data_IF_537959040463
#
_entry.id   IF_537959040463
#
_cell.length_a   1.000
_cell.length_b   1.000
_cell.length_c   1.000
_cell.angle_alpha   90.00
_cell.angle_beta   90.00
_cell.angle_gamma   90.00
#
_symmetry.space_group_name_H-M   'P 1'
#
loop_
_entity.id
_entity.type
_entity.pdbx_description
1 polymer ?
#
# COMPACT_ATOMS: atom_id res chain seq x y z
N UNK A 1 -3.94 30.19 3.30
CA UNK A 1 -5.25 29.59 3.79
C UNK A 1 -6.20 30.38 4.57
N UNK A 2 -6.96 30.78 3.53
CA UNK A 2 -8.60 31.21 3.41
C UNK A 2 -9.73 30.88 3.72
N UNK A 3 -10.92 31.04 3.97
CA UNK A 3 -11.92 30.77 4.39
C UNK A 3 -12.30 30.20 2.53
N UNK A 4 -12.19 30.98 1.97
CA UNK A 4 -12.33 30.55 0.52
C UNK A 4 -12.06 29.27 -0.28
N UNK A 5 -10.69 29.14 -0.12
CA UNK A 5 -9.67 27.94 -0.25
C UNK A 5 -10.37 27.11 0.44
N UNK A 6 -11.32 26.92 1.45
CA UNK A 6 -11.55 25.76 2.34
C UNK A 6 -13.01 25.43 0.97
N UNK A 7 -14.16 26.38 0.72
CA UNK A 7 -15.05 26.82 0.50
C UNK A 7 -14.64 25.68 -1.34
N UNK A 8 -13.50 26.48 -1.88
CA UNK A 8 -13.27 25.61 -2.79
C UNK A 8 -12.57 24.53 -3.09
N UNK A 9 -11.65 24.01 -1.82
CA UNK A 9 -11.46 22.44 -1.68
C UNK A 9 -12.72 21.38 -1.86
N UNK A 10 -13.98 22.02 -0.70
CA UNK A 10 -15.42 21.28 -0.73
C UNK A 10 -15.43 21.23 -1.99
N UNK A 11 -16.11 22.00 -2.54
CA UNK A 11 -16.71 22.20 -4.02
C UNK A 11 -15.43 20.54 -5.16
N UNK A 12 -14.33 21.34 -5.47
CA UNK A 12 -13.49 20.33 -5.79
C UNK A 12 -13.09 19.28 -5.45
N UNK A 13 -13.35 19.00 -4.00
CA UNK A 13 -13.31 17.76 -3.78
C UNK A 13 -14.43 16.13 -3.83
N UNK A 14 -15.48 16.91 -3.35
CA UNK A 14 -17.16 16.41 -3.49
C UNK A 14 -17.76 16.68 -4.94
N UNK A 15 -17.94 17.67 -5.11
CA UNK A 15 -18.69 18.17 -6.53
C UNK A 15 -19.61 19.00 -6.31
N UNK A 16 -19.40 19.16 -4.67
CA UNK A 16 -20.45 20.32 -3.85
C UNK A 16 -20.80 21.62 -4.53
N UNK A 17 -22.02 22.43 -5.11
CA UNK A 17 -22.07 23.27 -5.81
C UNK A 17 -22.58 24.43 -4.73
N UNK A 18 -22.11 25.36 -5.08
CA UNK A 18 -22.20 26.62 -4.19
C UNK A 18 -23.30 27.15 -4.81
N UNK A 19 -24.27 27.65 -3.82
CA UNK A 19 -25.79 28.37 -4.33
C UNK A 19 -25.79 29.49 -4.52
N UNK A 20 -25.06 29.73 -3.03
CA UNK A 20 -25.32 31.28 -2.31
C UNK A 20 -24.21 31.68 -1.07
N UNK A 21 -23.21 32.93 -1.19
CA UNK A 21 -22.21 33.63 -0.79
C UNK A 21 -22.76 34.51 0.23
N UNK A 22 -22.48 34.94 1.29
CA UNK A 22 -22.94 36.07 1.90
C UNK A 22 -21.92 35.98 2.74
N UNK A 23 -22.02 37.42 3.62
CA UNK A 23 -20.55 37.88 4.31
C UNK A 23 -20.72 36.84 5.54
N UNK A 24 -21.50 35.88 6.23
CA UNK A 24 -21.56 35.24 7.11
C UNK A 24 -20.84 33.97 6.73
N UNK A 25 -21.31 33.39 5.56
CA UNK A 25 -21.91 31.70 4.95
C UNK A 25 -21.47 31.58 3.52
N UNK A 26 -20.73 30.47 3.29
CA UNK A 26 -21.53 29.50 1.76
C UNK A 26 -21.92 28.46 2.46
N UNK A 27 -23.20 28.76 1.12
CA UNK A 27 -23.77 27.44 1.00
C UNK A 27 -24.01 26.59 -0.02
N UNK A 28 -24.21 25.49 0.24
CA UNK A 28 -23.84 24.20 -1.04
C UNK A 28 -25.12 23.44 -0.99
N UNK A 29 -25.39 22.66 -2.27
CA UNK A 29 -26.10 21.96 -2.83
C UNK A 29 -25.13 20.87 -2.46
N UNK A 30 -25.58 19.65 -1.82
CA UNK A 30 -25.32 18.23 -1.37
C UNK A 30 -25.63 17.20 -2.24
N UNK A 31 -26.98 17.06 -2.47
CA UNK A 31 -27.84 16.59 -3.02
C UNK A 31 -29.31 17.08 -2.92
N UNK A 32 -29.89 16.66 -4.35
CA UNK A 32 -31.41 16.72 -4.87
C UNK A 32 -31.40 18.68 -4.65
N UNK A 33 -32.10 18.60 -3.60
CA UNK A 33 -32.94 19.81 -2.79
C UNK A 33 -32.18 20.47 -1.57
N UNK A 34 -31.18 19.43 -0.62
CA UNK A 34 -30.76 19.33 0.33
C UNK A 34 -29.27 20.20 0.40
N UNK A 35 -29.49 21.48 1.40
CA UNK A 35 -28.34 21.99 1.38
C UNK A 35 -27.54 22.08 2.65
N UNK A 36 -26.40 22.13 2.66
CA UNK A 36 -25.97 22.94 4.28
C UNK A 36 -25.03 23.98 3.87
N UNK A 37 -24.24 24.23 4.85
CA UNK A 37 -23.84 25.61 5.30
C UNK A 37 -22.20 25.94 6.06
N UNK A 38 -21.24 26.49 5.33
CA UNK A 38 -19.85 27.15 6.13
C UNK A 38 -19.67 28.02 6.27
N UNK A 39 -19.83 28.42 8.12
CA UNK A 39 -19.69 29.41 8.88
C UNK A 39 -18.48 30.41 8.39
N UNK A 40 -18.08 31.07 7.75
CA UNK A 40 -17.04 32.07 7.79
C UNK A 40 -16.32 32.36 8.54
N UNK A 41 -17.01 33.19 9.73
CA UNK A 41 -16.76 33.40 10.99
C UNK A 41 -16.09 32.33 12.12
N UNK A 42 -16.23 31.18 12.47
CA UNK A 42 -15.86 30.34 12.72
C UNK A 42 -14.65 29.33 11.76
N UNK A 43 -14.86 29.42 11.10
CA UNK A 43 -13.92 28.94 9.89
C UNK A 43 -12.61 29.48 10.04
N UNK A 44 -12.86 31.15 9.67
CA UNK A 44 -11.49 31.93 10.15
C UNK A 44 -10.92 31.85 11.26
N UNK A 45 -11.51 31.67 12.45
CA UNK A 45 -11.36 31.56 14.07
C UNK A 45 -10.82 29.87 13.85
N UNK A 46 -11.04 28.86 13.21
CA UNK A 46 -10.17 27.88 13.49
C UNK A 46 -8.82 27.19 12.43
N UNK A 47 -8.60 28.49 11.06
CA UNK A 47 -7.36 28.37 10.76
C UNK A 47 -6.89 29.78 11.34
N UNK A 48 -7.11 30.31 12.03
CA UNK A 48 -6.11 30.83 12.94
C UNK A 48 -5.73 30.04 13.80
N UNK A 49 -6.48 29.17 14.10
CA UNK A 49 -6.08 28.46 15.43
C UNK A 49 -4.89 27.50 14.88
N UNK A 50 -4.89 27.12 13.82
CA UNK A 50 -4.25 26.00 13.10
C UNK A 50 -3.00 27.13 12.77
N UNK A 51 -2.64 27.86 12.84
CA UNK A 51 -1.01 28.27 12.91
C UNK A 51 -0.43 28.53 13.98
N UNK A 52 -0.83 27.54 15.05
CA UNK A 52 -0.25 27.22 16.13
C UNK A 52 0.44 25.81 16.37
N UNK A 53 -0.50 25.10 15.37
CA UNK A 53 0.01 23.89 15.06
C UNK A 53 1.64 23.31 13.99
N UNK A 54 1.51 22.24 14.25
CA UNK A 54 2.75 21.87 12.89
C UNK A 54 2.34 20.10 12.67
N UNK A 55 3.21 20.05 11.71
CA UNK A 55 2.84 18.61 10.84
C UNK A 55 3.88 18.32 9.81
N UNK A 56 4.55 17.16 10.41
CA UNK A 56 5.55 16.36 9.49
C UNK A 56 5.15 15.98 8.24
N UNK A 57 4.62 14.65 8.40
CA UNK A 57 3.99 14.13 7.43
C UNK A 57 2.73 14.01 6.36
N UNK A 58 2.21 15.21 6.76
CA UNK A 58 0.49 15.77 6.21
C UNK A 58 -0.46 15.42 6.80
N UNK A 59 0.18 14.15 7.90
CA UNK A 59 -1.27 13.21 8.10
C UNK A 59 -1.42 13.43 9.70
N UNK A 60 -0.47 13.80 10.60
CA UNK A 60 -0.46 14.20 11.87
C UNK A 60 -0.25 16.29 12.26
N UNK A 61 -1.56 16.45 12.95
CA UNK A 61 -1.84 17.65 13.19
C UNK A 61 -1.18 17.84 14.87
N UNK A 62 -0.29 18.69 15.05
CA UNK A 62 0.13 18.35 16.70
C UNK A 62 0.70 19.98 17.13
N UNK A 63 0.86 20.08 18.59
CA UNK A 63 1.19 21.78 19.59
C UNK A 63 1.86 20.58 20.40
N UNK A 64 2.18 21.45 21.41
CA UNK A 64 2.88 21.13 23.24
C UNK A 64 1.22 20.05 23.93
N UNK A 65 0.13 20.56 23.38
CA UNK A 65 -0.88 19.47 24.20
C UNK A 65 -1.65 18.66 23.66
N UNK A 66 -1.70 18.92 22.23
CA UNK A 66 -2.51 18.18 21.55
C UNK A 66 -1.77 17.79 20.29
N UNK A 67 -2.05 16.29 19.97
CA UNK A 67 -1.62 15.58 18.82
C UNK A 67 -3.02 14.58 18.41
N UNK A 68 -3.14 14.64 17.01
CA UNK A 68 -4.34 14.30 16.07
C UNK A 68 -3.92 13.94 14.94
N UNK A 69 -3.87 12.30 14.88
CA UNK A 69 -3.77 11.69 13.46
C UNK A 69 -5.01 10.91 13.38
N UNK A 70 -4.70 11.06 11.80
CA UNK A 70 -6.36 10.16 10.84
C UNK A 70 -6.09 8.55 11.05
N UNK A 71 -6.73 7.77 11.14
CA UNK A 71 -6.45 6.39 11.35
C UNK A 71 -6.96 5.27 10.26
N UNK A 72 -6.37 4.12 10.25
CA UNK A 72 -6.99 3.46 9.26
C UNK A 72 -7.50 2.16 9.77
N UNK A 73 -8.67 1.76 9.63
CA UNK A 73 -8.78 0.58 10.70
C UNK A 73 -9.17 -0.57 9.71
N UNK A 74 -8.35 -1.65 10.20
CA UNK A 74 -8.75 -3.19 9.43
C UNK A 74 -9.59 -3.90 9.74
N UNK A 75 -10.14 -3.78 10.78
CA UNK A 75 -11.25 -4.99 11.13
C UNK A 75 -12.19 -3.57 10.95
N UNK A 76 -13.60 -4.65 10.14
CA UNK A 76 -14.68 -4.68 9.21
C UNK A 76 -15.82 -4.24 9.75
N UNK A 77 -15.69 -4.40 10.98
CA UNK A 77 -16.61 -3.99 12.29
C UNK A 77 -16.34 -2.93 13.05
N UNK A 78 -16.14 -1.78 13.24
CA UNK A 78 -15.91 -0.66 13.91
C UNK A 78 -17.42 -0.10 14.36
N UNK A 79 -18.29 -0.57 15.28
CA UNK A 79 -19.21 0.10 15.74
C UNK A 79 -19.27 1.71 15.74
N UNK A 80 -20.25 2.29 16.05
CA UNK A 80 -20.46 4.25 16.48
C UNK A 80 -19.92 4.06 17.38
N UNK A 81 -18.87 3.47 18.39
CA UNK A 81 -18.51 3.73 19.28
C UNK A 81 -17.37 4.52 19.61
N UNK A 82 -17.42 5.92 19.84
CA UNK A 82 -16.67 6.73 20.17
C UNK A 82 -15.80 5.67 21.47
N UNK A 83 -14.44 6.33 21.53
CA UNK A 83 -13.66 5.25 22.77
C UNK A 83 -12.52 6.44 23.60
N UNK A 84 -13.43 6.89 24.87
CA UNK A 84 -12.40 7.94 25.32
C UNK A 84 -11.95 7.36 26.43
N UNK A 85 -10.42 7.60 27.24
CA UNK A 85 -9.88 7.18 27.81
C UNK A 85 -9.05 8.29 28.60
N UNK A 86 -9.35 8.75 29.99
CA UNK A 86 -8.72 9.38 30.60
C UNK A 86 -7.76 8.97 31.75
N UNK A 87 -6.33 9.72 31.69
CA UNK A 87 -5.45 9.04 32.72
C UNK A 87 -4.75 10.31 33.61
N UNK A 88 -5.71 10.51 34.37
CA UNK A 88 -5.79 11.35 35.46
C UNK A 88 -4.04 11.30 36.00
N UNK A 89 -2.95 10.28 36.36
CA UNK A 89 -1.91 10.26 37.04
C UNK A 89 -0.99 11.00 35.42
N UNK A 90 -1.08 10.85 34.36
CA UNK A 90 0.46 11.04 33.81
C UNK A 90 -0.48 12.81 32.96
N UNK A 91 -2.07 12.71 33.29
CA UNK A 91 -2.63 13.79 32.89
C UNK A 91 -2.80 14.07 31.53
N UNK A 92 -3.05 12.69 30.76
CA UNK A 92 -3.62 13.00 29.45
C UNK A 92 -5.05 12.20 28.98
N UNK A 93 -5.69 12.23 27.93
CA UNK A 93 -6.74 12.04 27.46
C UNK A 93 -6.54 11.46 26.03
N UNK A 94 -6.90 10.20 25.92
CA UNK A 94 -6.91 9.68 24.48
C UNK A 94 -8.36 9.13 24.35
N UNK A 95 -8.82 9.73 22.79
CA UNK A 95 -9.87 9.50 22.01
C UNK A 95 -9.56 8.98 20.59
N UNK A 96 -10.72 7.95 20.16
CA UNK A 96 -10.96 7.78 19.17
C UNK A 96 -12.25 8.08 18.57
N UNK A 97 -12.35 8.82 17.46
CA UNK A 97 -13.29 9.86 16.92
C UNK A 97 -13.57 10.47 15.53
N UNK A 98 -14.51 10.66 15.41
CA UNK A 98 -14.79 11.59 14.45
C UNK A 98 -13.09 12.94 14.53
N UNK A 99 -12.88 13.18 13.62
CA UNK A 99 -11.83 14.50 13.30
C UNK A 99 -12.14 15.94 14.22
N UNK A 100 -11.29 16.40 14.55
CA UNK A 100 -12.13 17.72 15.47
C UNK A 100 -11.89 18.74 13.96
N UNK A 101 -12.57 19.54 13.86
CA UNK A 101 -12.88 20.68 12.69
C UNK A 101 -11.16 20.97 12.50
N UNK A 102 -10.55 21.45 13.28
CA UNK A 102 -9.35 21.63 13.19
C UNK A 102 -8.73 20.66 12.06
N UNK A 103 -8.71 19.50 12.60
CA UNK A 103 -7.97 18.80 11.63
C UNK A 103 -8.42 18.21 10.46
N UNK A 104 -9.89 18.37 10.32
CA UNK A 104 -10.96 18.03 9.16
C UNK A 104 -10.67 19.38 8.43
N UNK A 105 -10.42 20.67 8.76
CA UNK A 105 -9.90 21.98 7.32
C UNK A 105 -8.49 21.75 7.49
N UNK A 106 -7.42 21.35 7.89
CA UNK A 106 -6.03 20.61 7.79
C UNK A 106 -5.84 19.67 6.47
N UNK A 107 -6.87 18.34 6.73
CA UNK A 107 -7.49 17.30 5.78
C UNK A 107 -7.71 18.16 4.46
N UNK A 108 -8.67 18.48 4.50
CA UNK A 108 -9.63 18.72 3.04
C UNK A 108 -7.92 19.74 2.15
N UNK A 109 -7.38 20.97 2.96
CA UNK A 109 -6.85 21.68 2.59
C UNK A 109 -5.17 20.88 1.97
N UNK A 110 -5.07 19.87 2.69
CA UNK A 110 -4.55 18.81 2.03
C UNK A 110 -4.36 18.08 0.86
N UNK A 111 -5.52 17.70 1.21
CA UNK A 111 -6.00 16.84 -0.29
C UNK A 111 -6.42 17.71 -1.64
N UNK A 112 -6.68 18.66 -1.20
CA UNK A 112 -6.95 19.66 -2.01
C UNK A 112 -5.80 19.87 -3.43
N UNK A 113 -4.44 20.37 -2.45
CA UNK A 113 -3.54 20.29 -3.02
C UNK A 113 -2.37 19.41 -3.63
N UNK A 114 -2.43 18.01 -2.88
CA UNK A 114 -2.36 17.06 -3.65
C UNK A 114 -3.34 16.48 -5.44
N UNK A 115 -4.12 17.10 -5.42
CA UNK A 115 -5.34 17.21 -6.42
C UNK A 115 -5.72 15.41 -6.08
N UNK A 116 -6.04 14.98 -4.73
CA UNK A 116 -6.48 13.97 -4.32
C UNK A 116 -7.77 13.57 -5.75
N UNK A 117 -7.67 12.41 -6.42
CA UNK A 117 -8.16 11.64 -7.60
C UNK A 117 -10.14 11.89 -6.87
N UNK A 118 -11.05 11.69 -7.87
CA UNK A 118 -12.48 11.98 -7.58
C UNK A 118 -13.19 10.72 -6.73
N UNK A 119 -12.70 9.80 -6.21
CA UNK A 119 -13.09 9.18 -5.12
C UNK A 119 -14.03 9.42 -4.34
N UNK A 120 -14.20 10.63 -3.49
CA UNK A 120 -14.73 11.49 -2.89
C UNK A 120 -15.94 12.21 -3.96
N UNK A 121 -15.94 12.34 -4.65
CA UNK A 121 -17.14 12.64 -5.74
C UNK A 121 -18.02 11.96 -6.34
N UNK A 122 -18.02 10.20 -5.67
CA UNK A 122 -18.25 8.87 -6.08
C UNK A 122 -19.81 8.79 -5.66
N UNK A 123 -20.40 7.34 -5.86
CA UNK A 123 -21.55 6.88 -5.51
C UNK A 123 -21.27 6.78 -4.32
N UNK A 124 -20.61 6.39 -3.57
CA UNK A 124 -20.73 5.95 -2.00
C UNK A 124 -20.99 6.99 -1.64
N UNK A 125 -20.34 8.29 -1.57
CA UNK A 125 -21.17 9.52 -1.05
C UNK A 125 -22.57 9.88 -1.15
N UNK A 126 -22.74 9.72 -2.46
CA UNK A 126 -24.07 9.61 -2.65
C UNK A 126 -24.92 8.83 -1.64
N UNK A 127 -24.83 7.65 -1.36
CA UNK A 127 -25.80 6.77 -0.73
C UNK A 127 -25.68 7.33 0.61
N UNK A 128 -24.41 7.31 1.32
CA UNK A 128 -24.51 8.13 2.31
C UNK A 128 -24.97 9.30 3.13
N UNK A 129 -25.02 10.28 2.11
CA UNK A 129 -26.08 11.60 2.35
C UNK A 129 -27.19 11.15 2.27
N UNK A 130 -28.06 9.87 1.24
CA UNK A 130 -29.04 9.71 1.19
C UNK A 130 -29.55 8.98 2.44
N UNK A 131 -28.79 8.27 3.39
CA UNK A 131 -29.28 7.66 4.47
C UNK A 131 -29.29 8.87 5.46
N UNK A 132 -28.35 9.89 5.57
CA UNK A 132 -28.12 11.01 6.66
C UNK A 132 -29.73 11.12 6.24
N UNK A 133 -29.92 11.86 5.10
CA UNK A 133 -31.04 12.43 5.22
C UNK A 133 -32.67 11.50 5.07
N UNK A 134 -32.45 10.96 5.02
CA UNK A 134 -33.55 9.25 5.30
C UNK A 134 -33.80 8.97 6.44
N UNK A 135 -32.59 8.74 7.16
CA UNK A 135 -32.91 8.56 8.60
C UNK A 135 -33.55 9.41 9.61
N UNK A 136 -34.07 11.19 9.54
CA UNK A 136 -34.47 12.28 10.12
C UNK A 136 -35.93 12.65 9.71
N UNK A 137 -36.64 12.10 10.32
CA UNK A 137 -37.98 12.42 10.51
C UNK A 137 -38.03 13.81 11.20
N UNK A 138 -37.29 14.79 9.98
CA UNK A 138 -36.72 16.51 10.71
C UNK A 138 -37.95 17.02 10.01
N UNK A 139 -38.15 17.71 11.00
CA UNK A 139 -38.84 19.09 10.60
C UNK A 139 -38.45 19.90 9.70
N UNK A 140 -39.07 20.57 8.62
CA UNK A 140 -38.80 21.27 7.39
C UNK A 140 -38.07 22.22 7.88
N UNK A 141 -37.45 22.67 8.96
CA UNK A 141 -36.48 24.17 9.61
C UNK A 141 -35.44 23.56 10.38
N UNK A 142 -34.82 22.08 10.20
CA UNK A 142 -33.17 21.86 10.20
C UNK A 142 -32.46 20.82 8.96
N UNK A 143 -33.90 21.07 7.76
CA UNK A 143 -32.95 20.86 6.42
C UNK A 143 -32.36 21.63 5.85
N UNK A 144 -32.22 22.80 6.34
CA UNK A 144 -31.41 24.12 5.70
C UNK A 144 -30.59 24.85 6.71
N UNK A 145 -30.02 24.36 7.94
CA UNK A 145 -28.73 24.89 8.82
C UNK A 145 -28.32 23.87 9.46
N UNK A 146 -27.65 22.51 8.84
CA UNK A 146 -26.61 21.92 9.04
C UNK A 146 -25.04 22.31 8.25
N UNK A 147 -24.14 22.26 9.24
CA UNK A 147 -22.83 22.64 9.03
C UNK A 147 -22.22 21.64 7.49
N UNK A 148 -21.52 22.04 6.79
CA UNK A 148 -21.10 21.22 6.02
C UNK A 148 -20.19 20.48 6.69
N UNK A 149 -19.28 20.85 7.90
CA UNK A 149 -18.48 20.14 8.19
C UNK A 149 -18.66 18.85 9.13
N UNK A 150 -19.82 19.07 9.61
CA UNK A 150 -20.71 17.82 10.36
C UNK A 150 -20.83 16.93 9.78
N UNK A 151 -21.12 17.53 8.18
CA UNK A 151 -22.14 16.08 7.68
C UNK A 151 -20.98 15.59 6.71
N UNK A 152 -19.42 16.13 6.70
CA UNK A 152 -18.47 16.08 5.87
C UNK A 152 -18.17 14.72 7.28
N UNK A 153 -17.82 14.91 8.50
CA UNK A 153 -17.71 14.07 9.24
C UNK A 153 -18.43 12.89 9.02
N UNK A 154 -19.56 12.56 8.79
CA UNK A 154 -20.65 11.79 8.83
C UNK A 154 -20.33 10.90 7.38
N UNK A 155 -20.15 11.73 6.72
CA UNK A 155 -20.11 11.13 5.31
C UNK A 155 -19.06 10.44 4.48
N UNK A 156 -18.00 11.20 4.95
CA UNK A 156 -16.38 10.48 4.60
C UNK A 156 -16.14 9.28 5.35
N UNK A 157 -15.93 8.61 4.46
CA UNK A 157 -15.80 7.10 4.79
C UNK A 157 -14.06 7.04 5.57
N UNK A 158 -14.47 6.71 7.08
CA UNK A 158 -13.13 6.12 7.24
C UNK A 158 -12.39 7.48 7.43
N UNK A 159 -12.72 7.84 8.30
CA UNK A 159 -12.29 9.60 9.01
C UNK A 159 -12.03 9.79 10.06
N UNK A 160 -11.99 8.67 10.62
CA UNK A 160 -11.57 8.27 12.12
C UNK A 160 -10.46 8.99 12.43
N UNK A 161 -9.99 9.56 13.98
CA UNK A 161 -9.10 10.06 14.30
C UNK A 161 -8.18 9.24 15.57
N UNK A 162 -7.25 9.19 15.52
CA UNK A 162 -6.55 9.10 17.42
C UNK A 162 -6.34 11.20 17.98
N UNK A 163 -7.15 11.51 18.83
CA UNK A 163 -6.70 12.40 19.83
C UNK A 163 -6.05 11.85 20.95
N UNK A 164 -4.72 12.87 20.91
CA UNK A 164 -4.16 12.92 22.10
C UNK A 164 -4.25 14.33 22.96
N UNK A 165 -4.77 14.54 23.95
CA UNK A 165 -4.45 15.90 24.69
C UNK A 165 -3.83 15.94 26.15
N UNK A 166 -3.03 16.39 26.73
CA UNK A 166 -1.93 16.53 27.66
C UNK A 166 -2.23 17.96 28.21
N UNK A 167 -2.02 17.81 29.11
CA UNK A 167 -1.98 18.96 30.14
C UNK A 167 -0.62 19.45 30.70
N UNK A 168 0.52 19.06 30.05
CA UNK A 168 1.52 18.93 29.97
C UNK A 168 2.38 19.50 28.90
N UNK A 169 3.16 20.24 28.78
CA UNK A 169 3.98 20.34 27.23
C UNK A 169 4.95 19.13 27.09
N UNK A 170 4.46 18.58 25.40
CA UNK A 170 5.37 17.01 25.08
C UNK A 170 5.47 17.45 23.86
N UNK A 171 6.79 16.96 23.06
CA UNK A 171 7.34 16.87 21.98
C UNK A 171 6.47 15.82 21.21
N UNK A 172 7.06 15.92 19.88
CA UNK A 172 6.35 14.79 18.99
C UNK A 172 6.52 13.45 19.28
N UNK A 173 7.65 13.01 19.58
CA UNK A 173 8.82 11.92 19.87
C UNK A 173 7.73 11.59 21.01
N UNK A 174 7.34 12.06 21.85
CA UNK A 174 6.76 11.70 23.34
C UNK A 174 5.00 11.20 22.95
N UNK A 175 4.42 12.35 21.98
CA UNK A 175 3.11 11.58 21.71
C UNK A 175 3.78 10.71 20.34
N UNK A 176 3.85 10.30 19.48
CA UNK A 176 4.39 9.32 19.25
C UNK A 176 4.39 7.74 19.77
N UNK A 177 5.53 7.59 20.89
CA UNK A 177 5.78 6.95 21.60
C UNK A 177 4.20 6.55 22.70
N UNK A 178 3.43 7.82 23.13
CA UNK A 178 2.09 7.56 23.39
C UNK A 178 0.97 7.17 23.10
N UNK A 179 0.91 7.36 21.59
CA UNK A 179 0.03 6.84 20.47
C UNK A 179 0.07 5.55 19.92
N UNK A 180 1.51 5.08 20.23
CA UNK A 180 1.65 3.53 19.83
C UNK A 180 1.59 2.46 21.15
N UNK A 181 1.80 3.45 22.46
CA UNK A 181 1.76 2.82 23.36
C UNK A 181 0.00 2.91 23.47
N UNK A 182 -1.12 3.28 23.25
CA UNK A 182 -2.38 3.13 23.33
C UNK A 182 -2.64 2.24 21.79
N UNK A 183 -2.98 2.40 21.32
CA UNK A 183 -2.44 1.49 20.00
C UNK A 183 -2.52 -0.33 20.68
N UNK A 184 -1.58 -0.08 21.12
CA UNK A 184 -1.33 -1.72 21.63
C UNK A 184 -2.01 -2.20 22.57
N UNK A 185 -2.50 -1.47 23.61
CA UNK A 185 -2.84 -1.59 25.13
C UNK A 185 -4.93 -1.94 24.08
N UNK A 186 -5.07 -1.09 23.18
CA UNK A 186 -6.33 -0.98 22.74
C UNK A 186 -6.47 -2.37 21.73
N UNK A 187 -5.05 -2.48 20.99
CA UNK A 187 -5.59 -4.07 20.61
C UNK A 187 -4.89 -5.31 21.61
N UNK A 188 -4.24 -5.24 23.16
CA UNK A 188 -4.13 -6.33 23.39
C UNK A 188 -5.65 -6.37 24.57
N UNK A 189 -6.53 -5.30 24.61
CA UNK A 189 -7.59 -5.51 25.19
C UNK A 189 -8.71 -5.77 24.45
N UNK A 190 -8.82 -5.82 23.31
CA UNK A 190 -9.97 -5.35 22.09
C UNK A 190 -9.71 -6.24 20.76
N UNK A 191 -8.66 -6.69 20.59
CA UNK A 191 -8.56 -7.19 19.47
C UNK A 191 -8.69 -6.04 18.24
N UNK A 192 -8.83 -5.18 18.53
CA UNK A 192 -8.97 -4.18 17.45
C UNK A 192 -8.10 -4.04 16.96
N UNK A 193 -7.34 -3.48 15.38
CA UNK A 193 -6.72 -3.29 14.93
C UNK A 193 -6.88 -1.99 13.94
N UNK A 194 -6.35 -0.73 14.61
CA UNK A 194 -6.45 0.59 14.46
C UNK A 194 -4.75 0.84 13.83
N UNK A 195 -4.32 1.73 12.66
CA UNK A 195 -3.27 2.52 12.71
C UNK A 195 -3.24 3.86 12.43
N UNK A 196 -2.17 4.14 12.39
CA UNK A 196 -1.95 5.82 11.83
C UNK A 196 -1.60 5.43 10.61
N UNK A 197 -2.38 7.08 10.28
CA UNK A 197 -1.89 6.51 8.51
C UNK A 197 -0.52 7.67 9.08
N UNK A 198 0.47 7.55 8.02
CA UNK A 198 1.58 7.90 7.54
C UNK A 198 1.94 8.83 6.85
N UNK A 199 1.71 8.78 5.34
CA UNK A 199 0.87 9.36 4.22
C UNK A 199 -0.28 9.74 3.58
N UNK A 200 -0.41 10.74 3.23
CA UNK A 200 -1.38 11.25 2.43
C UNK A 200 -2.06 10.12 1.32
N UNK A 201 -1.11 9.90 0.66
CA UNK A 201 -1.63 9.25 -0.21
C UNK A 201 -2.44 7.37 0.26
N UNK A 202 -2.37 7.20 1.25
CA UNK A 202 -2.56 6.20 2.31
C UNK A 202 -4.27 6.32 2.18
N UNK A 203 -4.49 7.27 2.71
CA UNK A 203 -6.05 7.90 2.66
C UNK A 203 -6.73 7.66 1.07
N UNK A 204 -6.35 8.40 0.39
CA UNK A 204 -6.53 8.06 -1.04
C UNK A 204 -6.88 7.14 -1.86
N UNK A 205 -5.25 6.46 -1.81
CA UNK A 205 -5.54 4.91 -2.11
C UNK A 205 -5.07 3.87 -1.08
N UNK A 206 -6.42 4.02 -0.15
CA UNK A 206 -6.76 2.15 0.29
C UNK A 206 -5.88 1.50 -0.68
N UNK A 207 -4.92 0.65 0.11
CA UNK A 207 -3.77 -0.01 -0.83
C UNK A 207 -4.23 -1.14 -1.33
N UNK A 208 -4.87 -1.53 -1.64
CA UNK A 208 -5.49 -2.36 -2.82
C UNK A 208 -5.31 -1.50 -4.31
N UNK A 209 -3.72 -2.31 -4.45
CA UNK A 209 -3.44 -2.33 -5.86
C UNK A 209 -4.64 -2.04 -6.88
N UNK A 210 -4.73 -1.06 -7.01
CA UNK A 210 -5.99 -0.88 -7.28
C UNK A 210 -6.12 -0.98 -9.32
N UNK A 211 -6.52 -1.79 -9.19
CA UNK A 211 -7.12 -2.24 -10.81
C UNK A 211 -5.73 -2.27 -11.57
N UNK A 212 -4.33 -2.62 -11.45
CA UNK A 212 -3.31 -2.79 -12.61
C UNK A 212 -4.10 -2.90 -13.83
N UNK A 213 -5.29 -3.63 -14.18
CA UNK A 213 -5.85 -3.99 -15.32
C UNK A 213 -7.40 -2.86 -15.18
N UNK A 214 -7.51 -2.38 -15.77
CA UNK A 214 -8.81 -1.63 -16.33
C UNK A 214 -10.45 -1.98 -17.27
N UNK A 215 -10.11 -2.80 -17.58
CA UNK A 215 -11.09 -3.54 -18.26
C UNK A 215 -11.99 -3.68 -17.44
N UNK A 216 -13.16 -3.58 -18.01
CA UNK A 216 -15.03 -4.08 -17.57
C UNK A 216 -15.20 -5.11 -17.56
N UNK A 217 -16.14 -5.94 -16.86
CA UNK A 217 -16.59 -7.34 -16.72
C UNK A 217 -17.47 -7.66 -17.85
N UNK A 218 -17.63 -6.47 -18.72
CA UNK A 218 -18.09 -6.89 -19.98
C UNK A 218 -17.01 -7.09 -21.24
N UNK A 219 -15.48 -6.93 -20.69
CA UNK A 219 -14.68 -7.11 -21.95
C UNK A 219 -13.91 -8.21 -21.47
N UNK A 220 -14.28 -8.83 -20.40
CA UNK A 220 -13.99 -10.43 -19.93
C UNK A 220 -14.32 -11.77 -21.21
N UNK A 221 -13.13 -11.83 -21.73
CA UNK A 221 -13.44 -13.15 -22.89
C UNK A 221 -13.38 -14.64 -22.05
N UNK A 222 -13.60 -15.89 -22.57
CA UNK A 222 -13.73 -16.76 -22.00
C UNK A 222 -12.44 -17.65 -22.08
N UNK A 223 -11.78 -18.23 -20.90
CA UNK A 223 -10.73 -18.61 -20.84
C UNK A 223 -10.22 -19.59 -22.37
N UNK A 224 -9.25 -19.06 -22.35
CA UNK A 224 -8.44 -20.17 -23.89
C UNK A 224 -7.36 -20.56 -23.40
N UNK A 225 -6.91 -20.85 -22.17
CA UNK A 225 -6.10 -21.17 -21.63
C UNK A 225 -6.18 -22.23 -20.29
N UNK A 226 -5.23 -22.83 -19.68
CA UNK A 226 -5.54 -23.84 -18.77
C UNK A 226 -3.91 -23.23 -17.74
N UNK A 227 -4.47 -23.04 -16.91
CA UNK A 227 -3.19 -22.74 -15.76
C UNK A 227 -2.98 -23.58 -14.30
N UNK A 228 -2.36 -23.43 -13.97
CA UNK A 228 -1.69 -24.33 -12.90
C UNK A 228 -3.01 -23.97 -11.41
N UNK A 229 -3.57 -24.76 -10.96
CA UNK A 229 -4.14 -24.04 -9.84
C UNK A 229 -3.45 -23.60 -8.45
N UNK A 230 -2.96 -23.94 -8.40
CA UNK A 230 -1.90 -23.96 -7.14
C UNK A 230 -1.37 -22.54 -7.49
N UNK A 231 -1.00 -22.31 -8.36
CA UNK A 231 -0.56 -20.58 -9.44
C UNK A 231 -1.43 -19.80 -9.02
N UNK A 232 -2.62 -20.17 -9.24
CA UNK A 232 -4.26 -19.24 -9.14
C UNK A 232 -4.05 -19.05 -7.92
N UNK A 233 -4.18 -20.22 -7.29
CA UNK A 233 -4.41 -19.67 -5.02
C UNK A 233 -4.07 -18.55 -4.56
N UNK A 234 -2.42 -18.86 -5.39
CA UNK A 234 -1.20 -17.92 -4.49
C UNK A 234 -1.16 -16.54 -5.43
N UNK A 235 -1.85 -16.43 -6.35
CA UNK A 235 -1.93 -15.17 -7.11
C UNK A 235 -3.29 -14.40 -6.62
N UNK A 236 -4.40 -15.14 -6.28
CA UNK A 236 -5.81 -14.67 -5.80
C UNK A 236 -5.54 -14.12 -4.83
N UNK A 237 -4.85 -15.25 -3.91
CA UNK A 237 -4.28 -14.84 -2.36
C UNK A 237 -3.62 -13.55 -1.90
N UNK A 238 -2.72 -12.86 -3.27
CA UNK A 238 -1.97 -11.56 -3.44
C UNK A 238 -3.10 -10.69 -3.51
N UNK A 239 -3.91 -10.53 -4.62
CA UNK A 239 -4.99 -9.81 -5.13
C UNK A 239 -6.48 -9.60 -3.66
N UNK A 240 -6.58 -10.62 -3.02
CA UNK A 240 -7.24 -10.34 -2.00
C UNK A 240 -6.59 -10.16 -0.58
N UNK A 241 -5.33 -9.90 -0.80
CA UNK A 241 -4.51 -9.49 0.59
C UNK A 241 -4.68 -8.35 1.13
N UNK A 242 -5.43 -7.28 2.45
CA UNK A 242 -5.18 -5.94 2.55
C UNK A 242 -3.54 -5.49 3.07
N UNK A 243 -3.25 -6.73 3.72
CA UNK A 243 -1.54 -6.00 3.94
C UNK A 243 -0.82 -6.83 2.93
N UNK A 244 0.47 -5.67 2.77
CA UNK A 244 0.72 -5.59 1.26
C UNK A 244 1.97 -6.31 1.49
N UNK A 245 2.85 -6.71 2.14
CA UNK A 245 3.47 -7.85 2.39
C UNK A 245 2.97 -8.89 2.20
N UNK A 246 1.86 -8.78 2.77
CA UNK A 246 0.95 -10.00 2.37
C UNK A 246 0.91 -10.44 0.71
N UNK A 247 0.47 -9.27 0.25
CA UNK A 247 0.85 -9.55 -0.82
C UNK A 247 1.77 -9.95 -1.66
N UNK A 248 2.63 -9.12 -1.25
CA UNK A 248 4.34 -9.28 -2.37
C UNK A 248 5.11 -10.96 -1.76
N UNK A 249 4.24 -11.24 -0.90
CA UNK A 249 4.72 -12.55 -0.45
C UNK A 249 4.23 -13.55 -1.07
N UNK A 250 2.89 -13.71 -1.19
CA UNK A 250 1.64 -14.35 -2.37
C UNK A 250 2.12 -14.13 -3.53
N UNK A 251 2.61 -13.17 -4.19
CA UNK A 251 2.99 -13.31 -5.52
C UNK A 251 4.54 -13.91 -5.83
N UNK A 252 5.44 -13.82 -4.73
CA UNK A 252 6.32 -14.40 -4.82
C UNK A 252 6.48 -15.94 -4.79
N UNK A 253 5.61 -16.52 -4.16
CA UNK A 253 5.44 -18.40 -4.16
C UNK A 253 4.67 -18.25 -5.11
N UNK A 254 4.53 -17.82 -6.31
CA UNK A 254 4.61 -18.33 -7.53
C UNK A 254 5.45 -18.31 -8.23
N UNK A 255 6.89 -18.00 -8.06
CA UNK A 255 8.02 -17.73 -8.61
C UNK A 255 8.99 -19.38 -7.95
N UNK A 256 8.44 -19.30 -6.70
CA UNK A 256 9.59 -20.23 -5.52
C UNK A 256 8.80 -21.71 -5.92
N UNK A 257 7.74 -22.10 -6.80
CA UNK A 257 7.22 -22.96 -6.86
C UNK A 257 8.06 -23.61 -7.71
N UNK A 258 9.06 -23.39 -8.63
CA UNK A 258 9.52 -23.70 -9.84
C UNK A 258 10.97 -23.32 -9.14
N UNK A 259 11.52 -23.13 -7.85
CA UNK A 259 13.26 -23.19 -7.71
C UNK A 259 13.62 -24.27 -8.08
N UNK A 260 12.90 -25.76 -7.44
CA UNK A 260 13.60 -26.90 -7.32
C UNK A 260 13.23 -27.73 -8.54
N UNK A 261 12.36 -27.53 -9.63
CA UNK A 261 12.04 -27.72 -10.88
C UNK A 261 13.17 -26.86 -11.86
N UNK A 262 13.47 -26.05 -12.09
CA UNK A 262 14.50 -25.21 -13.14
C UNK A 262 15.97 -25.55 -12.68
N UNK A 263 16.08 -25.41 -11.04
CA UNK A 263 17.51 -25.39 -10.73
C UNK A 263 17.42 -26.98 -10.67
N UNK A 264 17.25 -27.72 -10.91
CA UNK A 264 17.02 -29.50 -11.56
C UNK A 264 17.64 -29.36 -12.51
N UNK A 265 16.76 -28.55 -13.51
CA UNK A 265 16.91 -28.39 -15.33
C UNK A 265 18.52 -27.71 -15.61
N UNK A 266 18.71 -27.04 -14.97
CA UNK A 266 19.68 -26.05 -14.60
C UNK A 266 20.95 -27.07 -14.79
N UNK A 267 21.12 -27.96 -13.87
CA UNK A 267 22.12 -28.93 -13.36
C UNK A 267 21.45 -30.30 -14.57
N UNK A 268 20.49 -30.46 -15.00
CA UNK A 268 20.35 -31.43 -16.19
C UNK A 268 20.96 -30.75 -17.38
N UNK A 269 20.78 -29.63 -17.74
CA UNK A 269 21.39 -29.17 -18.71
C UNK A 269 22.89 -28.81 -19.07
N UNK A 270 23.65 -28.45 -17.97
CA UNK A 270 24.90 -28.88 -17.58
C UNK A 270 25.80 -30.07 -17.41
N UNK A 271 25.27 -30.95 -16.98
CA UNK A 271 25.37 -32.37 -17.09
C UNK A 271 25.45 -32.90 -18.37
N UNK A 272 24.12 -32.40 -19.40
CA UNK A 272 24.24 -32.63 -20.64
C UNK A 272 25.28 -31.72 -21.46
N UNK A 273 25.59 -30.65 -21.47
CA UNK A 273 26.55 -29.40 -22.53
C UNK A 273 28.06 -30.21 -22.06
N UNK A 274 27.98 -30.79 -21.13
CA UNK A 274 29.85 -31.31 -20.54
C UNK A 274 29.96 -32.69 -21.22
N UNK A 275 29.36 -33.25 -21.03
CA UNK A 275 28.96 -34.74 -21.74
C UNK A 275 29.11 -34.75 -23.26
N UNK A 276 28.47 -34.00 -24.22
CA UNK A 276 28.48 -33.54 -25.26
C UNK A 276 29.60 -32.73 -25.92
N UNK A 277 30.76 -32.83 -25.07
CA UNK A 277 31.86 -31.76 -25.15
C UNK A 277 32.93 -32.64 -26.12
N UNK A 278 33.09 -32.93 -27.82
CA UNK A 278 33.91 -33.29 -28.03
C UNK A 278 35.45 -34.18 -27.33
N UNK A 279 35.62 -33.11 -26.29
CA UNK A 279 36.99 -33.56 -25.88
C UNK A 279 36.59 -34.19 -24.12
N UNK A 280 35.75 -34.76 -23.88
CA UNK A 280 34.91 -35.30 -23.21
C UNK A 280 35.09 -36.98 -23.41
N UNK A 281 35.76 -37.16 -22.59
CA UNK A 281 35.85 -38.94 -22.56
C UNK A 281 35.46 -39.50 -20.90
N UNK A 282 34.12 -40.35 -21.04
CA UNK A 282 33.69 -41.20 -20.44
C UNK A 282 34.84 -42.32 -19.41
N UNK A 283 35.54 -42.23 -20.13
CA UNK A 283 36.56 -43.40 -19.66
C UNK A 283 38.09 -42.56 -19.11
N UNK A 284 37.73 -41.19 -19.15
CA UNK A 284 38.85 -40.59 -18.36
C UNK A 284 38.58 -40.15 -16.87
N UNK A 285 39.16 -40.38 -15.78
CA UNK A 285 38.25 -40.45 -14.58
C UNK A 285 38.40 -38.85 -13.43
N UNK A 286 39.15 -37.55 -14.45
CA UNK A 286 39.03 -36.61 -14.29
C UNK A 286 37.99 -35.87 -15.13
N UNK A 287 37.39 -36.69 -16.07
CA UNK A 287 36.34 -36.01 -16.59
C UNK A 287 34.74 -36.36 -15.93
N UNK A 288 34.94 -37.54 -15.46
CA UNK A 288 33.79 -38.43 -14.45
C UNK A 288 34.08 -37.24 -13.20
N UNK A 289 34.90 -37.49 -12.78
CA UNK A 289 35.68 -36.35 -11.36
C UNK A 289 35.33 -34.66 -11.52
N UNK A 290 35.37 -33.90 -13.02
CA UNK A 290 34.54 -32.94 -13.16
C UNK A 290 32.92 -32.77 -12.95
N UNK A 291 32.65 -34.23 -13.25
CA UNK A 291 30.92 -34.06 -13.85
C UNK A 291 30.30 -34.11 -12.00
N UNK A 292 30.99 -34.86 -11.64
CA UNK A 292 30.61 -35.62 -10.19
C UNK A 292 30.60 -34.11 -9.44
N UNK A 293 31.52 -33.15 -9.85
CA UNK A 293 31.51 -31.87 -9.20
C UNK A 293 31.08 -30.99 -9.51
N UNK A 294 29.95 -31.34 -10.41
CA UNK A 294 29.32 -29.77 -10.74
C UNK A 294 28.04 -29.94 -10.38
N UNK A 295 27.55 -31.48 -10.04
CA UNK A 295 26.28 -32.10 -9.51
C UNK A 295 26.72 -31.62 -8.22
N UNK A 296 27.88 -31.90 -7.17
CA UNK A 296 27.91 -31.77 -5.89
C UNK A 296 28.02 -30.10 -5.22
N UNK A 297 28.64 -29.60 -6.12
CA UNK A 297 28.58 -28.16 -6.11
C UNK A 297 27.24 -27.66 -6.11
N UNK A 298 26.26 -28.35 -6.67
CA UNK A 298 24.86 -27.28 -6.42
C UNK A 298 23.60 -28.45 -5.51
N UNK A 299 23.89 -29.58 -5.37
CA UNK A 299 22.78 -30.58 -4.89
C UNK A 299 23.91 -30.51 -3.75
N UNK A 300 23.32 -29.50 -2.40
CA UNK A 300 23.80 -29.82 -1.18
C UNK A 300 22.23 -29.89 -0.43
N UNK A 301 22.61 -31.36 0.12
CA UNK A 301 21.70 -31.59 1.38
C UNK A 301 22.19 -31.75 2.45
N UNK A 302 21.02 -30.80 3.46
CA UNK A 302 21.31 -31.00 5.02
C UNK A 302 19.86 -31.22 5.63
N UNK A 303 20.05 -31.84 7.13
CA UNK A 303 18.87 -32.15 7.47
C UNK A 303 17.71 -32.91 6.36
N UNK A 304 18.19 -33.56 5.48
CA UNK A 304 17.17 -34.24 4.37
C UNK A 304 16.54 -33.27 3.88
N UNK A 305 16.92 -32.02 4.03
CA UNK A 305 16.24 -30.93 2.97
C UNK A 305 17.10 -30.63 1.89
N UNK A 306 16.52 -30.25 0.84
CA UNK A 306 17.66 -29.63 -0.63
C UNK A 306 17.80 -28.22 -0.25
N UNK A 307 19.12 -27.69 -0.30
CA UNK A 307 19.87 -26.06 -0.12
C UNK A 307 19.68 -25.51 -1.27
N UNK A 308 18.68 -25.25 -2.06
CA UNK A 308 19.00 -24.10 -2.99
C UNK A 308 19.74 -22.93 -2.44
N UNK A 309 20.29 -22.58 -3.48
CA UNK A 309 20.30 -20.82 -3.89
C UNK A 309 19.68 -20.29 -4.48
N UNK A 310 18.68 -19.57 -3.48
CA UNK A 310 16.96 -18.58 -3.28
C UNK A 310 17.60 -18.12 -4.47
N UNK A 311 18.76 -17.23 -4.14
CA UNK A 311 18.94 -15.88 -5.30
C UNK A 311 19.34 -16.25 -6.66
N UNK A 312 19.84 -17.40 -7.11
CA UNK A 312 20.18 -18.43 -8.33
C UNK A 312 18.78 -18.43 -8.70
N UNK A 313 18.32 -19.50 -8.18
CA UNK A 313 17.23 -19.76 -8.70
C UNK A 313 15.84 -18.64 -9.39
N UNK A 314 15.86 -17.99 -7.99
CA UNK A 314 14.57 -16.42 -9.21
C UNK A 314 15.20 -16.15 -10.19
N UNK A 315 16.88 -15.75 -10.08
CA UNK A 315 17.73 -15.55 -11.32
C UNK A 315 17.19 -16.61 -12.42
N UNK A 316 17.30 -17.74 -12.26
CA UNK A 316 16.81 -18.93 -13.31
C UNK A 316 15.34 -18.87 -13.89
N UNK A 317 14.45 -18.54 -13.15
CA UNK A 317 13.28 -18.53 -12.79
C UNK A 317 12.89 -17.29 -13.87
N UNK A 318 13.37 -16.15 -13.23
CA UNK A 318 13.18 -14.97 -14.21
C UNK A 318 13.63 -15.23 -15.59
N UNK A 319 15.08 -15.72 -16.34
CA UNK A 319 14.91 -16.02 -17.28
C UNK A 319 14.46 -17.08 -18.36
N UNK A 320 13.77 -17.96 -17.69
CA UNK A 320 12.85 -19.16 -18.02
C UNK A 320 11.64 -18.66 -18.68
N UNK A 321 10.65 -17.84 -17.62
CA UNK A 321 9.66 -17.38 -17.60
C UNK A 321 9.41 -15.82 -18.55
N UNK A 322 10.35 -15.25 -18.51
CA UNK A 322 10.25 -13.78 -18.93
C UNK A 322 11.38 -13.47 -19.69
N UNK A 323 11.44 -14.61 -20.90
CA UNK A 323 12.57 -14.13 -22.25
C UNK A 323 12.57 -13.24 -22.87
N UNK A 324 11.13 -12.05 -22.95
CA UNK A 324 11.19 -10.79 -23.88
C UNK A 324 11.46 -9.64 -22.64
N UNK A 325 12.41 -8.76 -22.26
CA UNK A 325 12.68 -7.75 -21.33
C UNK A 325 11.78 -6.61 -21.77
N UNK A 326 11.69 -6.73 -23.30
CA UNK A 326 10.75 -5.43 -23.43
C UNK A 326 9.61 -5.56 -23.57
N UNK A 327 8.60 -6.35 -23.22
CA UNK A 327 7.63 -6.98 -22.95
C UNK A 327 7.51 -6.44 -21.79
N UNK A 328 7.89 -6.86 -20.02
CA UNK A 328 8.17 -6.59 -19.22
C UNK A 328 8.23 -5.24 -19.26
N UNK A 329 9.24 -4.26 -19.77
CA UNK A 329 9.01 -3.00 -19.96
C UNK A 329 8.26 -2.16 -20.20
N UNK A 330 7.57 -2.19 -20.95
CA UNK A 330 6.20 -2.03 -21.62
C UNK A 330 5.03 -2.26 -20.87
N UNK A 331 4.71 -3.87 -20.06
CA UNK A 331 3.46 -3.87 -19.50
C UNK A 331 4.03 -2.62 -18.00
N UNK A 332 4.92 -2.55 -17.61
CA UNK A 332 5.48 -2.00 -16.28
C UNK A 332 5.22 -0.17 -16.61
N UNK A 333 5.69 0.45 -18.30
CA UNK A 333 4.85 1.69 -18.25
C UNK A 333 3.52 1.67 -18.59
N UNK A 334 2.57 0.63 -18.92
CA UNK A 334 1.29 0.88 -19.29
C UNK A 334 0.28 0.91 -17.44
N UNK A 335 1.24 0.35 -16.45
CA UNK A 335 0.88 0.64 -15.17
C UNK A 335 1.29 1.93 -14.45
N UNK A 336 2.09 2.39 -14.63
CA UNK A 336 2.10 3.73 -14.27
C UNK A 336 4.44 4.31 -14.86
N UNK A 337 3.78 5.41 -16.03
CA UNK A 337 5.27 5.41 -16.80
C UNK A 337 6.08 6.16 -15.85
N UNK A 338 5.98 6.22 -14.78
CA UNK A 338 7.49 6.43 -13.63
C UNK A 338 8.29 5.29 -13.09
N UNK A 339 7.54 4.18 -13.83
CA UNK A 339 8.19 2.97 -12.61
C UNK A 339 9.17 2.36 -13.30
N UNK A 340 9.44 2.31 -14.63
CA UNK A 340 10.90 1.96 -15.36
C UNK A 340 11.76 3.15 -14.74
N UNK A 341 11.57 4.34 -14.73
CA UNK A 341 12.95 5.07 -14.62
C UNK A 341 12.91 4.74 -12.62
N UNK A 342 11.97 4.78 -11.82
CA UNK A 342 12.33 4.58 -10.23
C UNK A 342 13.03 3.45 -9.71
N UNK A 343 13.26 1.96 -11.11
CA UNK A 343 13.89 1.17 -11.00
C UNK A 343 15.13 1.27 -11.23
N UNK A 344 15.53 1.60 -12.03
CA UNK A 344 16.41 2.52 -12.66
C UNK A 344 17.63 3.32 -11.84
N UNK A 345 16.76 4.27 -10.97
CA UNK A 345 17.31 5.12 -10.21
C UNK A 345 17.58 4.98 -8.64
N UNK A 346 16.55 4.06 -8.17
CA UNK A 346 16.58 3.62 -6.82
C UNK A 346 16.47 2.77 -6.55
N UNK A 347 17.36 2.22 -5.09
CA UNK A 347 17.12 1.20 -4.92
C UNK A 347 16.20 1.15 -3.45
N UNK A 348 15.71 0.01 -3.06
CA UNK A 348 14.65 -0.22 -2.51
C UNK A 348 15.55 0.02 -1.05
N UNK A 349 14.95 0.98 -0.10
CA UNK A 349 15.27 2.06 1.04
C UNK A 349 15.49 0.65 1.92
N UNK A 350 14.40 -0.11 2.22
CA UNK A 350 14.46 -0.73 3.28
C UNK A 350 15.22 -2.32 3.19
N UNK A 351 15.68 -2.57 2.12
CA UNK A 351 16.47 -3.62 1.99
C UNK A 351 17.44 -3.66 1.23
N UNK A 352 18.02 -2.45 0.65
CA UNK A 352 18.90 -2.54 -0.49
C UNK A 352 18.74 -3.03 -1.56
N UNK A 353 18.02 -3.39 -2.43
CA UNK A 353 17.72 -3.94 -3.06
C UNK A 353 17.97 -3.52 -4.60
N UNK A 354 19.03 -3.92 -5.58
CA UNK A 354 19.44 -3.24 -6.93
C UNK A 354 18.73 -2.67 -7.72
N UNK A 355 18.88 -1.09 -8.02
CA UNK A 355 18.81 -0.60 -8.97
C UNK A 355 18.83 -2.05 -10.56
N UNK A 356 17.80 -1.36 -11.50
CA UNK A 356 17.18 -2.33 -12.51
C UNK A 356 17.16 -1.43 -13.59
N UNK A 357 18.36 -1.45 -14.48
CA UNK A 357 18.06 -0.23 -15.94
C UNK A 357 17.20 -1.36 -16.86
N UNK A 358 15.84 -1.08 -17.29
CA UNK A 358 15.21 -2.35 -18.30
C UNK A 358 15.80 -2.10 -19.73
N UNK A 359 16.69 -0.67 -19.99
CA UNK A 359 16.95 -0.15 -20.81
C UNK A 359 18.49 -0.36 -21.11
N UNK A 360 19.04 -1.25 -20.72
CA UNK A 360 20.57 -1.94 -20.20
C UNK A 360 20.70 -2.84 -21.47
N UNK A 361 21.65 -2.59 -22.24
CA UNK A 361 21.95 -3.51 -23.80
C UNK A 361 22.63 -4.87 -23.21
N UNK A 362 22.63 -4.94 -21.68
CA UNK A 362 23.32 -6.52 -21.29
C UNK A 362 21.91 -7.11 -20.54
N UNK A 363 21.18 -8.00 -21.03
CA UNK A 363 20.23 -9.05 -20.30
C UNK A 363 20.77 -9.52 -19.13
N UNK A 364 22.20 -10.30 -19.34
CA UNK A 364 22.51 -10.48 -18.14
C UNK A 364 22.63 -10.05 -16.95
N UNK A 365 22.67 -8.70 -16.68
CA UNK A 365 22.63 -7.79 -16.13
C UNK A 365 21.64 -6.87 -15.38
N UNK A 366 21.05 -7.20 -16.65
CA UNK A 366 19.39 -6.64 -16.05
C UNK A 366 18.78 -8.11 -15.19
N UNK A 367 18.72 -9.45 -15.31
CA UNK A 367 18.02 -10.70 -14.59
C UNK A 367 18.77 -10.87 -13.24
N UNK A 368 20.25 -10.47 -13.09
CA UNK A 368 21.24 -10.62 -11.97
C UNK A 368 20.22 -9.51 -11.14
N UNK A 369 20.22 -8.00 -11.31
CA UNK A 369 19.92 -6.87 -10.69
C UNK A 369 17.89 -6.84 -10.18
N UNK A 370 17.48 -8.00 -11.09
CA UNK A 370 16.21 -8.26 -10.98
C UNK A 370 16.07 -8.75 -10.10
N UNK A 371 16.76 -10.33 -10.22
CA UNK A 371 16.68 -11.38 -9.26
C UNK A 371 17.37 -11.13 -7.75
N UNK A 372 18.24 -9.84 -7.75
CA UNK A 372 18.40 -9.28 -6.21
C UNK A 372 17.71 -8.63 -5.49
N UNK A 373 17.09 -7.67 -6.25
CA UNK A 373 16.48 -6.84 -6.09
C UNK A 373 15.01 -7.68 -5.17
N UNK A 374 14.50 -8.64 -6.16
CA UNK A 374 13.74 -9.14 -5.59
C UNK A 374 13.59 -9.80 -4.54
N UNK A 375 15.26 -11.05 -4.73
CA UNK A 375 14.98 -11.51 -3.02
C UNK A 375 15.75 -10.87 -1.88
N UNK A 376 16.52 -9.61 -2.25
CA UNK A 376 16.83 -8.87 -1.12
C UNK A 376 15.44 -8.24 -0.56
N UNK A 377 14.88 -7.83 -1.04
CA UNK A 377 13.19 -7.60 -0.69
C UNK A 377 12.27 -8.48 0.22
N UNK A 378 12.61 -9.54 -0.45
CA UNK A 378 11.89 -11.01 0.14
C UNK A 378 12.60 -10.97 1.49
N UNK A 379 13.63 -11.44 1.91
CA UNK A 379 13.95 -11.25 2.75
C UNK A 379 14.07 -11.11 3.83
N UNK A 380 13.71 -9.12 3.74
CA UNK A 380 13.90 -8.10 4.80
C UNK A 380 12.28 -8.00 5.21
N UNK A 381 11.19 -8.69 4.51
CA UNK A 381 10.07 -8.76 4.33
C UNK A 381 10.17 -9.92 6.07
N UNK A 382 10.60 -11.08 5.65
CA UNK A 382 10.68 -12.29 6.04
C UNK A 382 11.41 -12.06 7.23
N UNK A 383 12.30 -11.13 6.91
CA UNK A 383 13.48 -11.59 8.51
C UNK A 383 13.57 -10.27 9.34
N UNK A 384 13.26 -9.78 10.48
CA UNK A 384 13.58 -8.49 11.13
C UNK A 384 13.95 -9.05 12.38
N UNK A 385 15.60 -9.57 11.81
CA UNK A 385 16.40 -9.73 13.03
C UNK A 385 16.91 -8.41 13.93
N UNK A 386 17.29 -8.39 15.30
CA UNK A 386 17.43 -7.29 15.91
C UNK A 386 19.07 -6.10 14.99
N UNK A 387 19.94 -7.67 15.00
CA UNK A 387 20.95 -7.65 14.66
C UNK A 387 21.41 -6.53 13.13
N UNK A 388 20.32 -7.26 12.47
CA UNK A 388 20.27 -6.41 11.01
C UNK A 388 20.15 -5.08 10.96
N UNK A 389 20.82 -4.53 10.35
CA UNK A 389 20.60 -2.86 10.04
C UNK A 389 19.58 -2.35 9.00
N UNK A 390 19.21 -2.99 8.27
CA UNK A 390 18.28 -3.41 7.09
C UNK A 390 17.18 -4.29 7.20
N UNK A 391 15.89 -3.77 7.44
CA UNK A 391 14.27 -4.58 8.07
C UNK A 391 13.75 -4.29 7.38
N UNK A 392 12.95 -4.69 7.09
CA UNK A 392 11.16 -4.01 6.56
C UNK A 392 10.50 -3.97 8.38
N UNK A 393 9.57 -2.80 7.92
CA UNK A 393 8.90 -2.29 9.27
C UNK A 393 7.57 -2.26 9.38
N UNK A 394 6.58 -3.35 8.87
CA UNK A 394 5.61 -3.31 8.56
C UNK A 394 4.68 -1.85 9.02
N UNK A 395 3.89 -1.68 8.06
CA UNK A 395 4.01 -0.31 7.89
C UNK A 395 4.25 0.79 7.52
N UNK A 396 5.41 1.41 8.68
CA UNK A 396 6.79 2.25 8.27
C UNK A 396 7.17 1.84 6.87
N UNK A 397 7.61 1.01 6.18
CA UNK A 397 8.37 0.72 5.06
C UNK A 397 7.37 0.40 3.89
N UNK A 398 5.86 0.69 4.08
CA UNK A 398 4.66 0.72 3.18
C UNK A 398 5.11 1.06 1.65
N UNK A 399 5.44 2.66 1.76
CA UNK A 399 5.26 2.78 0.31
C UNK A 399 6.13 2.63 0.00
N UNK A 400 7.55 2.14 0.29
CA UNK A 400 8.30 1.47 -1.00
C UNK A 400 8.15 0.26 -0.78
N UNK A 401 7.60 -0.68 -0.25
CA UNK A 401 7.07 -1.74 -0.51
C UNK A 401 6.41 -1.83 -1.93
N UNK A 402 5.42 -0.63 -2.00
CA UNK A 402 4.30 -1.15 -3.20
C UNK A 402 4.89 -0.62 -4.15
N UNK A 403 5.92 -0.10 -5.02
CA UNK A 403 6.46 -0.29 -5.56
C UNK A 403 6.90 -1.57 -6.61
N UNK A 404 7.44 -2.35 -5.38
CA UNK A 404 7.80 -4.02 -5.48
C UNK A 404 7.10 -4.63 -5.86
N UNK A 405 5.59 -4.51 -5.00
CA UNK A 405 4.80 -5.27 -5.60
C UNK A 405 4.23 -5.32 -6.83
N UNK A 406 3.85 -4.02 -7.57
CA UNK A 406 3.30 -4.31 -8.80
C UNK A 406 4.88 -4.69 -9.61
N UNK A 407 6.21 -5.12 -9.47
CA UNK A 407 6.92 -5.91 -10.27
C UNK A 407 6.78 -6.98 -10.16
N UNK A 408 6.44 -6.96 -8.61
CA UNK A 408 6.21 -8.83 -8.15
C UNK A 408 4.79 -9.60 -8.64
N UNK A 409 4.10 -8.26 -8.98
CA UNK A 409 2.93 -9.20 -9.48
C UNK A 409 2.40 -9.35 -11.05
N UNK A 410 3.54 -8.16 -11.32
CA UNK A 410 3.90 -8.25 -13.26
C UNK A 410 4.74 -9.42 -13.19
N UNK A 411 5.33 -9.82 -12.57
CA UNK A 411 7.02 -11.09 -12.77
C UNK A 411 5.66 -12.39 -12.42
N UNK A 412 4.97 -12.38 -11.26
CA UNK A 412 3.81 -13.93 -11.03
C UNK A 412 2.87 -13.96 -12.47
N UNK A 413 2.28 -13.01 -12.86
CA UNK A 413 1.41 -13.04 -14.45
C UNK A 413 2.27 -13.80 -15.34
N UNK A 414 3.62 -13.13 -15.36
CA UNK A 414 4.22 -13.83 -16.80
C UNK A 414 5.12 -15.16 -16.58
N UNK A 415 4.99 -15.85 -15.26
CA UNK A 415 5.36 -16.75 -14.75
C UNK A 415 4.13 -18.03 -14.88
N UNK A 416 2.83 -17.41 -14.59
CA UNK A 416 1.57 -17.93 -14.35
C UNK A 416 1.49 -18.18 -16.30
N UNK A 417 1.78 -17.00 -16.93
CA UNK A 417 1.26 -17.02 -18.62
C UNK A 417 1.74 -17.75 -19.39
N UNK A 418 3.39 -17.92 -18.88
CA UNK A 418 4.33 -18.55 -19.41
C UNK A 418 4.34 -20.52 -19.22
N UNK A 419 3.74 -20.60 -18.38
CA UNK A 419 3.82 -22.07 -17.18
C UNK A 419 2.35 -22.54 -18.22
N UNK A 420 1.31 -21.81 -19.04
CA UNK A 420 0.07 -22.31 -19.29
C UNK A 420 -0.09 -23.24 -20.40
N UNK A 421 -1.08 -23.89 -20.66
CA UNK A 421 -1.23 -24.68 -21.85
C UNK A 421 -2.83 -24.20 -22.30
N UNK A 422 -2.44 -23.89 -23.74
CA UNK A 422 -3.58 -24.11 -24.81
C UNK A 422 -4.88 -24.88 -24.38
N UNK A 423 -6.29 -24.05 -24.37
CA UNK A 423 -7.35 -25.24 -23.92
C UNK A 423 -7.67 -26.41 -25.22
#
# INVERSE_FOLDING_TARGET
MEVIDIAKAIRDLFGFEIIAENDEVVSFTIISDKTASLNKKETAAIIKNLSKYKSNEDVELYNSKSYEVLIRNETLYFFNTEIIKEDPVNKLKYSIDKPSDEYLIFLLSKLHQTSAPSFLRGGIIGHRLRRVYSQTEISQTELFDRSILSILKEVVPRIETIQISSKTNLELNQFENLLYAFIFNLGYNTDFSVMPLRFLDEFVQTFRINRIRKSRTSDIEAPKRIYSNELILHYQKGISSESIDHQFLSFYHVLEHFYEKIYNDDIISRVKSEITKPNFSYKRTKDLNNLIGIIQSRLRYKNEEFQINELEAVELVLRRFIPDLNELNQALDQINPNLAEYYRIQSVPFSNGNKVNFSSNSEDEIYRNLAKRVYLTRNCIVHSKESQKVKFTPFKDDKDLLNEIYLMRLLAEFVILNDSKEL
#
